data_IF_385397230338
#
_entry.id   IF_385397230338
#
_cell.length_a   1.000
_cell.length_b   1.000
_cell.length_c   1.000
_cell.angle_alpha   90.00
_cell.angle_beta   90.00
_cell.angle_gamma   90.00
#
_symmetry.space_group_name_H-M   'P 1'
#
loop_
_entity.id
_entity.type
_entity.pdbx_description
1 polymer ?
#
# COMPACT_ATOMS: atom_id res chain seq x y z
N UNK A 1 -2.71 1.90 23.75
CA UNK A 1 -3.12 2.33 21.90
C UNK A 1 -4.36 1.94 21.63
N UNK A 2 -5.49 2.98 21.37
CA UNK A 2 -6.61 2.81 20.72
C UNK A 2 -6.86 1.82 19.23
N UNK A 3 -7.16 0.91 19.24
CA UNK A 3 -7.47 -0.16 18.07
C UNK A 3 -8.15 0.66 17.10
N UNK A 4 -7.49 1.20 16.05
CA UNK A 4 -7.99 1.89 15.02
C UNK A 4 -8.88 0.32 13.96
N UNK A 5 -10.13 0.06 14.09
CA UNK A 5 -11.02 -0.72 13.52
C UNK A 5 -11.25 0.10 12.04
N UNK A 6 -11.08 -0.44 10.95
CA UNK A 6 -11.51 -0.43 9.58
C UNK A 6 -12.58 -1.24 8.86
N UNK A 7 -13.54 -0.87 8.77
CA UNK A 7 -14.18 -1.68 8.02
C UNK A 7 -14.24 -1.66 6.58
N UNK A 8 -13.70 -2.99 6.35
CA UNK A 8 -13.44 -3.28 4.49
C UNK A 8 -14.49 -4.22 4.37
N UNK A 9 -15.37 -3.36 3.23
CA UNK A 9 -16.36 -3.55 2.08
C UNK A 9 -16.23 -4.59 1.29
N UNK A 10 -17.31 -6.06 2.07
CA UNK A 10 -17.10 -6.90 0.42
C UNK A 10 -17.71 -6.20 -0.67
N UNK A 11 -17.37 -7.24 -1.97
CA UNK A 11 -17.70 -6.89 -3.44
C UNK A 11 -18.09 -8.06 -4.33
N UNK A 12 -19.04 -8.18 -4.97
CA UNK A 12 -19.21 -9.06 -5.91
C UNK A 12 -19.14 -8.93 -7.41
N UNK A 13 -18.72 -7.32 -7.16
CA UNK A 13 -18.91 -6.26 -8.68
C UNK A 13 -17.33 -6.14 -8.82
N UNK A 14 -17.31 -6.70 -10.37
CA UNK A 14 -15.41 -6.94 -10.83
C UNK A 14 -15.05 -5.37 -10.91
N UNK A 15 -13.76 -5.70 -10.09
CA UNK A 15 -12.68 -4.50 -10.07
C UNK A 15 -11.75 -4.66 -10.55
N UNK A 16 -11.16 -2.91 -11.85
CA UNK A 16 -10.28 -3.21 -12.55
C UNK A 16 -9.01 -2.78 -12.11
N UNK A 17 -7.49 -3.64 -12.46
CA UNK A 17 -6.51 -2.85 -11.84
C UNK A 17 -5.75 -2.06 -12.70
N UNK A 18 -6.71 -0.47 -12.91
CA UNK A 18 -6.23 0.25 -13.75
C UNK A 18 -5.70 1.28 -13.85
N UNK A 19 -5.86 1.55 -12.31
CA UNK A 19 -5.11 2.44 -11.85
C UNK A 19 -6.35 4.44 -11.65
N UNK A 20 -7.43 3.84 -12.02
CA UNK A 20 -8.73 4.54 -11.47
C UNK A 20 -9.25 3.77 -10.29
N UNK A 21 -10.47 4.81 -9.90
CA UNK A 21 -11.54 4.63 -8.93
C UNK A 21 -12.78 4.65 -9.56
N UNK A 22 -12.94 4.22 -11.12
CA UNK A 22 -14.50 4.34 -11.83
C UNK A 22 -15.27 3.62 -11.01
N UNK A 23 -15.00 2.43 -10.56
CA UNK A 23 -15.52 1.61 -10.50
C UNK A 23 -16.82 2.08 -9.00
N UNK A 24 -18.67 1.69 -9.54
CA UNK A 24 -19.60 2.47 -8.29
C UNK A 24 -18.57 2.30 -6.54
N UNK A 25 -18.45 0.46 -6.64
CA UNK A 25 -18.13 0.08 -5.63
C UNK A 25 -17.45 0.86 -4.56
N UNK A 26 -16.19 1.58 -5.22
CA UNK A 26 -15.62 2.81 -4.76
C UNK A 26 -15.93 3.89 -4.17
N UNK A 27 -17.37 4.35 -3.83
CA UNK A 27 -17.74 5.09 -3.94
C UNK A 27 -18.60 4.75 -2.38
N UNK A 28 -19.09 3.35 -1.81
CA UNK A 28 -19.11 2.39 -1.28
C UNK A 28 -18.26 2.59 0.54
N UNK A 29 -16.70 2.35 -0.59
CA UNK A 29 -15.83 2.00 0.55
C UNK A 29 -15.72 3.10 1.62
N UNK A 30 -15.26 3.03 2.39
CA UNK A 30 -15.09 4.07 3.73
C UNK A 30 -13.80 4.60 3.47
N UNK A 31 -13.04 5.85 3.52
CA UNK A 31 -11.94 6.37 3.59
C UNK A 31 -10.92 6.02 4.68
N UNK A 32 -9.95 5.28 5.00
CA UNK A 32 -8.79 5.18 5.65
C UNK A 32 -8.84 6.63 6.26
N UNK A 33 -8.26 6.43 7.47
CA UNK A 33 -7.84 7.69 8.73
C UNK A 33 -6.50 6.85 9.05
N UNK A 34 -5.54 8.18 8.02
CA UNK A 34 -4.05 8.21 8.54
C UNK A 34 -3.80 8.85 9.88
N UNK A 35 -2.94 8.45 10.39
CA UNK A 35 -2.08 9.00 11.56
C UNK A 35 -1.18 9.79 10.62
N UNK A 36 -1.11 11.50 11.63
CA UNK A 36 -0.08 12.20 10.61
C UNK A 36 0.97 11.93 11.78
N UNK A 37 2.49 11.77 11.31
CA UNK A 37 3.51 11.88 12.25
C UNK A 37 3.11 13.16 12.96
N UNK A 38 4.18 13.15 14.33
CA UNK A 38 4.15 13.79 15.47
C UNK A 38 5.03 15.01 14.66
N UNK A 39 5.46 14.79 14.03
CA UNK A 39 6.52 16.18 13.36
C UNK A 39 5.59 17.07 12.41
N UNK A 40 4.50 16.22 12.16
CA UNK A 40 3.73 17.74 11.75
C UNK A 40 2.41 17.54 12.31
N UNK A 41 1.37 19.14 11.82
CA UNK A 41 0.11 18.97 12.57
C UNK A 41 -0.86 19.03 11.68
N UNK A 42 -0.74 18.70 10.53
CA UNK A 42 -1.17 18.44 9.06
C UNK A 42 -0.54 17.90 8.56
N UNK A 43 -0.96 16.98 6.83
CA UNK A 43 -0.76 16.14 6.15
C UNK A 43 0.52 17.41 5.21
N UNK A 44 1.70 16.80 5.11
CA UNK A 44 2.08 18.02 4.06
C UNK A 44 1.21 17.79 2.23
N UNK A 45 0.84 16.30 1.94
CA UNK A 45 0.25 15.74 0.87
C UNK A 45 -0.76 15.38 1.31
N UNK A 46 -2.02 15.36 0.71
CA UNK A 46 -3.07 14.89 1.46
C UNK A 46 -2.95 13.46 0.42
N UNK A 47 -3.19 12.35 1.25
CA UNK A 47 -3.58 11.31 0.61
C UNK A 47 -4.79 10.95 1.38
N UNK A 48 -5.92 9.77 0.79
CA UNK A 48 -6.91 9.22 0.50
C UNK A 48 -6.68 7.64 0.25
N UNK A 49 -7.27 6.85 1.52
CA UNK A 49 -7.02 5.47 1.07
C UNK A 49 -8.35 4.72 1.39
N UNK A 50 -8.58 3.12 0.44
CA UNK A 50 -9.83 2.73 0.21
C UNK A 50 -9.63 1.28 0.20
N UNK A 51 -10.24 0.58 1.01
CA UNK A 51 -9.96 -0.61 0.30
C UNK A 51 -11.64 -1.64 0.82
N UNK A 52 -11.63 -2.59 -0.24
CA UNK A 52 -12.59 -3.82 -0.88
C UNK A 52 -11.41 -4.78 -0.46
N UNK A 53 -12.90 -6.06 -0.16
CA UNK A 53 -12.16 -7.49 -0.61
C UNK A 53 -13.22 -8.28 -1.45
N UNK A 54 -13.16 -9.28 -1.98
CA UNK A 54 -13.55 -10.28 -2.65
C UNK A 54 -13.35 -11.85 -2.17
N UNK A 55 -13.88 -12.67 -2.43
CA UNK A 55 -13.34 -14.21 -2.58
C UNK A 55 -12.03 -14.42 -2.90
N UNK A 56 -10.96 -13.83 -3.43
CA UNK A 56 -10.20 -14.21 -4.30
C UNK A 56 -8.91 -12.68 -4.04
N UNK A 57 -8.69 -11.63 -3.72
CA UNK A 57 -8.11 -10.49 -3.48
C UNK A 57 -8.52 -9.61 -2.34
N UNK A 58 -7.83 -8.42 -1.66
CA UNK A 58 -7.70 -7.44 -1.04
C UNK A 58 -7.76 -6.46 -2.10
N UNK A 59 -8.24 -5.37 -2.18
CA UNK A 59 -8.03 -4.37 -3.23
C UNK A 59 -7.58 -3.59 -2.55
N UNK A 60 -7.01 -2.44 -2.73
CA UNK A 60 -6.27 -1.59 -2.05
C UNK A 60 -5.83 -0.29 -2.73
N UNK A 61 -6.62 1.06 -2.26
CA UNK A 61 -6.46 2.05 -3.43
C UNK A 61 -5.82 3.12 -2.72
N UNK A 62 -4.64 4.05 -3.59
CA UNK A 62 -4.68 5.27 -3.25
C UNK A 62 -4.72 6.62 -3.85
N UNK A 63 -5.10 7.57 -3.42
CA UNK A 63 -5.32 8.63 -3.87
C UNK A 63 -4.60 9.83 -3.23
N UNK A 64 -3.20 10.17 -3.52
CA UNK A 64 -2.31 10.72 -3.03
C UNK A 64 -2.43 12.08 -4.04
N UNK A 65 -1.77 13.08 -3.51
CA UNK A 65 -1.87 14.71 -4.07
C UNK A 65 -0.12 15.12 -3.51
N UNK A 66 0.76 15.21 -4.71
CA UNK A 66 2.31 15.84 -4.80
C UNK A 66 2.38 17.12 -5.44
N UNK A 67 3.15 17.77 -5.48
CA UNK A 67 3.69 19.23 -6.14
C UNK A 67 4.72 18.47 -6.68
N UNK A 68 5.31 17.87 -6.28
CA UNK A 68 6.96 17.61 -6.66
C UNK A 68 6.92 16.22 -7.10
N UNK A 69 6.60 14.86 -7.79
CA UNK A 69 6.34 13.93 -7.93
C UNK A 69 7.41 13.40 -8.39
N UNK A 70 8.38 12.88 -7.01
CA UNK A 70 9.78 12.31 -7.74
C UNK A 70 9.63 10.19 -7.49
N UNK A 71 10.26 9.75 -8.76
CA UNK A 71 10.91 8.38 -8.86
C UNK A 71 11.52 8.12 -10.23
N UNK A 72 12.67 7.14 -9.82
CA UNK A 72 13.60 6.56 -10.72
C UNK A 72 13.55 5.41 -10.69
N UNK A 73 13.36 4.52 -9.56
CA UNK A 73 13.26 2.90 -9.72
C UNK A 73 12.10 2.40 -10.62
N UNK A 74 13.21 1.68 -11.49
CA UNK A 74 12.23 1.02 -12.66
C UNK A 74 12.03 -1.00 -12.36
N UNK A 75 13.08 -1.30 -11.35
CA UNK A 75 13.50 -2.52 -11.43
C UNK A 75 12.45 -3.39 -9.93
N UNK A 76 11.57 -4.26 -9.99
CA UNK A 76 10.92 -5.22 -9.33
C UNK A 76 12.00 -4.74 -7.94
N UNK A 77 11.52 -5.21 -6.76
CA UNK A 77 12.56 -5.45 -5.28
C UNK A 77 13.72 -4.00 -5.25
N UNK A 78 13.61 -2.91 -5.75
CA UNK A 78 14.52 -2.01 -5.54
C UNK A 78 14.16 -1.51 -4.64
N UNK A 79 14.61 -0.43 -3.84
CA UNK A 79 14.62 0.56 -2.96
C UNK A 79 13.83 1.77 -2.62
N UNK A 80 12.64 1.48 -3.26
CA UNK A 80 11.32 2.31 -3.59
C UNK A 80 10.88 2.93 -2.25
N UNK A 81 11.08 2.86 -1.14
CA UNK A 81 11.64 3.65 0.12
C UNK A 81 11.89 5.16 -0.13
N UNK A 82 13.19 5.05 -1.19
CA UNK A 82 14.06 6.20 -1.14
C UNK A 82 13.21 7.54 -2.12
N UNK A 83 11.65 7.10 -2.48
CA UNK A 83 11.39 7.63 -3.52
C UNK A 83 9.84 7.77 -2.74
N UNK A 84 8.99 8.60 -3.80
CA UNK A 84 7.80 8.70 -3.66
C UNK A 84 6.75 7.40 -3.63
N UNK A 85 6.28 6.78 -3.13
CA UNK A 85 6.10 5.51 -2.74
C UNK A 85 5.19 5.58 -1.90
N UNK A 86 3.52 4.49 -1.90
CA UNK A 86 3.04 4.27 -1.14
C UNK A 86 3.03 2.44 -0.76
N UNK A 87 2.66 2.72 0.73
CA UNK A 87 3.27 1.24 1.68
C UNK A 87 2.15 0.55 2.53
N UNK A 88 1.78 -0.68 2.23
CA UNK A 88 0.86 -1.60 2.53
C UNK A 88 1.52 -2.41 3.76
N UNK A 89 1.56 -2.37 4.52
CA UNK A 89 1.88 -3.70 5.99
C UNK A 89 0.79 -4.43 6.14
N UNK A 90 0.94 -6.11 6.01
CA UNK A 90 -0.13 -6.58 6.26
C UNK A 90 0.36 -7.97 7.40
N UNK A 91 0.11 -8.02 8.34
CA UNK A 91 0.12 -9.05 9.60
C UNK A 91 -1.20 -10.09 9.42
N UNK A 92 -1.43 -10.92 9.06
CA UNK A 92 -2.11 -11.98 9.11
C UNK A 92 -2.38 -12.44 10.18
N UNK A 93 -1.36 -12.34 11.43
CA UNK A 93 -2.05 -13.18 12.70
C UNK A 93 -1.52 -11.89 13.25
N UNK A 94 -2.28 -11.25 14.22
CA UNK A 94 -1.77 -10.11 15.12
C UNK A 94 -0.59 -10.72 16.21
N UNK A 95 -0.94 -12.06 16.34
CA UNK A 95 -0.10 -12.37 18.12
C UNK A 95 1.53 -12.92 17.41
N UNK A 96 1.80 -12.93 16.24
CA UNK A 96 2.93 -13.27 15.33
C UNK A 96 3.61 -12.44 15.15
N UNK A 97 5.07 -12.30 15.34
CA UNK A 97 5.66 -12.03 14.69
C UNK A 97 5.68 -11.08 13.23
N UNK A 98 5.63 -12.49 11.80
CA UNK A 98 5.82 -11.99 10.90
C UNK A 98 4.73 -11.18 10.29
N UNK A 99 5.48 -10.18 9.27
CA UNK A 99 4.23 -9.56 8.23
C UNK A 99 4.93 -9.50 7.46
N UNK A 100 3.80 -9.04 5.83
CA UNK A 100 4.20 -8.58 4.68
C UNK A 100 4.21 -7.22 4.37
N UNK A 101 5.00 -6.61 3.47
CA UNK A 101 5.18 -5.70 3.06
C UNK A 101 5.14 -5.48 1.85
N UNK A 102 4.19 -4.20 1.16
CA UNK A 102 4.11 -3.63 -0.39
C UNK A 102 4.76 -2.28 -0.50
N UNK A 103 5.22 -1.70 -1.84
CA UNK A 103 5.88 -0.88 -1.80
C UNK A 103 5.24 -0.53 -3.29
N UNK A 104 4.89 0.56 -3.79
CA UNK A 104 4.44 0.80 -5.10
C UNK A 104 5.08 2.18 -5.51
N UNK A 105 5.78 2.69 -5.97
CA UNK A 105 6.10 3.82 -6.41
C UNK A 105 5.61 4.72 -7.54
N UNK A 106 5.65 5.69 -7.40
CA UNK A 106 4.69 6.32 -8.91
C UNK A 106 5.21 6.34 -10.07
N UNK A 107 5.79 5.28 -10.51
CA UNK A 107 6.33 4.41 -11.72
C UNK A 107 5.61 2.83 -11.87
N UNK A 108 4.97 2.92 -10.82
CA UNK A 108 4.10 1.47 -10.32
C UNK A 108 5.12 0.32 -10.63
N UNK A 109 6.62 0.40 -10.08
CA UNK A 109 7.71 -0.50 -10.07
C UNK A 109 7.17 -0.89 -8.52
N UNK A 110 6.95 -2.06 -8.10
CA UNK A 110 6.65 -2.66 -6.87
C UNK A 110 8.03 -3.30 -5.99
N UNK A 111 8.41 -3.31 -5.08
CA UNK A 111 8.76 -4.50 -4.29
C UNK A 111 7.73 -4.93 -2.85
N UNK A 112 8.12 -5.92 -2.84
CA UNK A 112 7.36 -6.97 -1.37
C UNK A 112 8.17 -8.12 -1.17
N UNK A 113 7.91 -7.78 0.48
CA UNK A 113 8.90 -8.55 1.21
C UNK A 113 7.85 -9.38 2.23
N UNK A 114 8.08 -10.54 3.08
CA UNK A 114 8.05 -10.96 3.97
C UNK A 114 9.48 -10.85 5.04
N UNK A 115 8.72 -10.18 6.07
CA UNK A 115 9.43 -9.88 7.24
C UNK A 115 9.20 -10.47 8.38
N UNK A 116 10.02 -11.06 9.14
CA UNK A 116 9.95 -12.10 9.90
C UNK A 116 9.45 -11.39 11.49
N UNK A 117 9.84 -10.12 11.33
CA UNK A 117 9.25 -9.34 12.30
C UNK A 117 10.17 -7.83 12.07
N UNK A 118 9.48 -7.00 12.88
CA UNK A 118 9.71 -5.28 12.87
C UNK A 118 11.54 -5.02 12.97
N UNK A 119 11.90 -4.54 12.01
CA UNK A 119 13.68 -4.69 11.76
C UNK A 119 14.31 -5.34 11.57
N UNK A 120 13.10 -6.82 11.36
CA UNK A 120 14.26 -7.55 10.45
C UNK A 120 15.22 -7.39 9.84
N UNK A 121 14.63 -6.25 8.41
CA UNK A 121 15.42 -5.25 7.93
C UNK A 121 16.55 -5.12 7.60
N UNK A 122 17.44 -4.99 9.07
CA UNK A 122 18.88 -3.93 8.86
C UNK A 122 18.73 -3.18 8.22
N UNK A 123 19.99 -3.04 7.26
CA UNK A 123 20.29 -1.64 6.75
C UNK A 123 20.26 -2.32 5.12
N UNK A 124 19.68 -3.50 4.98
CA UNK A 124 19.97 -3.77 3.93
C UNK A 124 18.42 -4.51 3.18
N UNK A 125 18.17 -3.52 2.58
CA UNK A 125 16.40 -3.94 2.39
C UNK A 125 16.49 -5.00 1.72
N UNK A 126 17.09 -5.52 0.78
CA UNK A 126 16.57 -6.65 0.09
C UNK A 126 17.04 -8.00 0.40
N UNK A 127 16.91 -8.11 1.82
CA UNK A 127 16.98 -9.36 2.47
C UNK A 127 16.08 -10.51 2.58
N UNK A 128 14.63 -9.63 2.63
CA UNK A 128 13.38 -9.97 2.80
C UNK A 128 12.34 -9.84 1.68
N UNK A 129 13.16 -9.72 0.25
CA UNK A 129 12.57 -9.18 -1.07
C UNK A 129 12.63 -10.81 -1.57
N UNK A 130 12.88 -11.66 -1.15
CA UNK A 130 12.88 -12.98 -1.99
C UNK A 130 11.92 -13.60 -1.99
N UNK A 131 10.76 -13.16 -1.09
CA UNK A 131 9.24 -13.46 -1.63
C UNK A 131 8.59 -12.29 -2.20
N UNK A 132 8.08 -13.00 -3.49
CA UNK A 132 6.98 -12.71 -4.26
C UNK A 132 5.74 -12.71 -3.78
N UNK A 133 4.80 -11.87 -4.23
CA UNK A 133 3.18 -12.34 -4.12
C UNK A 133 3.23 -12.73 -5.24
N UNK A 134 2.52 -14.08 -5.37
CA UNK A 134 1.93 -14.57 -6.42
C UNK A 134 0.55 -14.30 -6.77
N UNK A 135 0.24 -13.42 -8.33
CA UNK A 135 -0.64 -12.93 -8.00
C UNK A 135 -1.04 -11.68 -7.62
N UNK A 136 -0.17 -10.79 -7.07
CA UNK A 136 0.00 -9.06 -6.99
C UNK A 136 -0.30 -8.73 -8.31
N UNK A 137 -1.41 -7.21 -8.27
CA UNK A 137 -1.72 -6.94 -9.02
C UNK A 137 -1.84 -5.23 -8.81
N UNK A 138 -1.14 -4.13 -9.73
CA UNK A 138 -0.83 -2.71 -9.59
C UNK A 138 -0.98 -1.97 -11.08
N UNK A 139 -1.51 -1.08 -10.26
CA UNK A 139 -1.66 -0.26 -11.54
C UNK A 139 -1.13 1.32 -10.97
N UNK A 140 -0.52 2.33 -11.61
CA UNK A 140 -0.44 3.66 -11.55
C UNK A 140 -0.59 4.75 -12.59
N UNK A 141 -1.29 5.79 -12.33
CA UNK A 141 -1.99 6.82 -13.34
C UNK A 141 -1.54 8.14 -12.03
N UNK A 142 -0.51 8.96 -12.89
CA UNK A 142 -0.38 10.14 -12.55
C UNK A 142 -1.05 11.15 -13.33
N UNK A 143 -1.90 12.35 -12.77
CA UNK A 143 -2.58 13.31 -14.05
C UNK A 143 -2.49 15.00 -13.51
#
# INVERSE_FOLDING_TARGET
MKKIAYSCLFTSEPVKIDGSLDEPVWQRAKIVNFIIPVTHKEPLSKTEAKLLWDKDYLYVSFKAYDKDIWSYFKQRDSRTCDEDVLEIFIKTNPEKEPYYNFEINALGTVYDAFNLKRGAGGGDHHRWSRWDCQGLRSAVVIK
#
